data_IF_111939888127
#
_entry.id   IF_111939888127
#
_cell.length_a   1.000
_cell.length_b   1.000
_cell.length_c   1.000
_cell.angle_alpha   90.00
_cell.angle_beta   90.00
_cell.angle_gamma   90.00
#
_symmetry.space_group_name_H-M   'P 1'
#
loop_
_entity.id
_entity.type
_entity.pdbx_description
1 polymer ?
#
# COMPACT_ATOMS: atom_id res chain seq x y z
N UNK A 1 11.20 -5.94 4.84
CA UNK A 1 10.99 -4.29 4.27
C UNK A 1 11.47 -3.74 5.06
N UNK A 2 12.72 -3.01 4.53
CA UNK A 2 13.59 -1.92 5.12
C UNK A 2 13.36 -0.89 4.05
N UNK A 3 12.43 -0.31 3.74
CA UNK A 3 12.18 0.82 3.24
C UNK A 3 12.70 2.58 3.55
N UNK A 4 13.89 2.09 4.40
CA UNK A 4 14.58 3.54 5.68
C UNK A 4 15.83 4.67 4.57
N UNK A 5 15.69 4.09 3.44
CA UNK A 5 16.59 5.07 2.56
C UNK A 5 17.54 5.37 2.69
N UNK A 6 18.63 3.88 3.03
CA UNK A 6 19.89 2.99 2.97
C UNK A 6 19.92 2.59 1.69
N UNK A 7 20.42 3.63 0.75
CA UNK A 7 21.40 3.37 -0.82
C UNK A 7 22.59 2.75 -0.88
N UNK A 8 22.36 1.82 -2.29
CA UNK A 8 23.71 1.31 -2.21
C UNK A 8 23.97 1.25 -3.75
N UNK A 9 25.26 2.03 -3.62
CA UNK A 9 26.26 2.22 -5.24
C UNK A 9 26.73 0.75 -5.91
N UNK A 10 26.44 0.14 -6.76
CA UNK A 10 26.57 -0.84 -7.13
C UNK A 10 26.52 -1.49 -8.80
N UNK A 11 27.51 -1.96 -9.55
CA UNK A 11 26.97 -2.48 -10.42
C UNK A 11 25.99 -3.50 -10.75
N UNK A 12 25.17 -3.43 -11.43
CA UNK A 12 23.78 -4.34 -11.32
C UNK A 12 24.52 -5.06 -12.13
N UNK A 13 24.28 -7.07 -11.87
CA UNK A 13 24.96 -7.96 -13.06
C UNK A 13 23.38 -8.35 -13.54
N UNK A 14 22.79 -8.71 -12.46
CA UNK A 14 21.26 -9.21 -13.17
C UNK A 14 19.94 -8.83 -12.14
N UNK A 15 18.98 -8.98 -12.60
CA UNK A 15 17.98 -8.89 -11.73
C UNK A 15 16.90 -10.11 -12.28
N UNK A 16 16.43 -11.09 -11.46
CA UNK A 16 15.32 -12.26 -11.02
C UNK A 16 14.77 -11.59 -10.68
N UNK A 17 13.75 -12.98 -10.16
CA UNK A 17 12.21 -12.62 -10.03
C UNK A 17 12.03 -12.25 -8.15
N UNK A 18 13.01 -13.18 -7.30
CA UNK A 18 13.15 -12.57 -6.22
C UNK A 18 15.01 -11.32 -6.04
N UNK A 19 15.89 -11.82 -6.30
CA UNK A 19 16.79 -11.11 -6.27
C UNK A 19 17.32 -10.04 -7.25
N UNK A 20 18.20 -9.38 -6.38
CA UNK A 20 19.01 -8.12 -7.60
C UNK A 20 20.35 -8.89 -7.01
N UNK A 21 21.25 -9.24 -8.08
CA UNK A 21 22.95 -9.45 -8.42
C UNK A 21 23.55 -8.67 -8.98
N UNK A 22 24.54 -8.00 -7.54
CA UNK A 22 25.15 -6.83 -7.97
C UNK A 22 26.78 -7.21 -7.66
N UNK A 23 27.58 -6.52 -7.81
CA UNK A 23 29.13 -6.19 -7.50
C UNK A 23 29.13 -4.45 -6.85
N UNK A 24 29.28 -4.33 -5.26
CA UNK A 24 29.40 -3.08 -4.57
C UNK A 24 30.69 -2.61 -4.80
N UNK A 25 30.49 -1.28 -4.90
CA UNK A 25 31.63 -0.29 -5.34
C UNK A 25 32.20 -0.05 -4.12
N UNK A 26 32.01 -0.46 -2.80
CA UNK A 26 32.85 -0.02 -1.47
C UNK A 26 34.17 -1.73 -1.47
N UNK A 27 32.83 -2.95 -1.52
CA UNK A 27 33.89 -3.93 -0.67
C UNK A 27 34.06 -4.42 -2.69
N UNK A 28 33.99 -4.46 -3.63
CA UNK A 28 34.45 -4.88 -4.85
C UNK A 28 33.50 -6.50 -4.85
N UNK A 29 32.86 -6.94 -3.80
CA UNK A 29 32.34 -8.14 -3.81
C UNK A 29 31.04 -8.43 -4.17
N UNK A 30 30.59 -9.48 -4.88
CA UNK A 30 29.51 -10.12 -5.41
C UNK A 30 28.38 -10.48 -3.99
N UNK A 31 27.06 -9.58 -4.30
CA UNK A 31 26.29 -10.06 -3.23
C UNK A 31 25.16 -9.91 -3.96
N UNK A 32 23.67 -9.89 -3.19
CA UNK A 32 22.28 -10.34 -3.48
C UNK A 32 21.78 -9.48 -2.54
N UNK A 33 20.59 -9.08 -2.73
CA UNK A 33 19.38 -7.78 -2.55
C UNK A 33 18.10 -8.58 -2.52
N UNK A 34 17.01 -9.00 -1.70
CA UNK A 34 15.36 -9.17 -2.23
C UNK A 34 15.13 -8.32 -2.65
N UNK A 35 14.25 -8.83 -3.87
CA UNK A 35 13.99 -6.74 -4.88
C UNK A 35 12.70 -6.42 -3.92
N UNK A 36 11.98 -7.96 -3.00
CA UNK A 36 11.07 -6.97 -1.71
C UNK A 36 11.43 -5.80 -0.78
N UNK A 37 12.74 -5.70 -0.50
CA UNK A 37 12.93 -5.32 0.58
C UNK A 37 13.93 -3.48 -0.24
N UNK A 38 14.09 -3.63 -1.30
CA UNK A 38 14.53 -2.56 -2.67
C UNK A 38 13.37 -1.74 -2.52
N UNK A 39 13.02 -0.41 -2.62
CA UNK A 39 12.41 0.40 -2.58
C UNK A 39 12.56 1.08 -3.86
N UNK A 40 12.96 1.14 -4.94
CA UNK A 40 13.45 1.36 -6.19
C UNK A 40 14.98 1.13 -6.74
N UNK A 41 15.13 0.69 -7.58
CA UNK A 41 16.60 0.59 -8.45
C UNK A 41 16.67 1.94 -9.58
N UNK A 42 17.81 2.85 -9.54
CA UNK A 42 18.11 3.64 -10.82
C UNK A 42 19.13 3.39 -11.64
N UNK A 43 19.29 4.31 -12.66
CA UNK A 43 20.97 4.48 -13.46
C UNK A 43 21.51 5.48 -13.17
N UNK A 44 22.70 5.52 -13.64
CA UNK A 44 23.34 7.06 -14.32
C UNK A 44 22.44 7.83 -15.10
N UNK A 45 21.68 7.24 -15.58
CA UNK A 45 20.89 8.07 -16.83
C UNK A 45 19.60 8.34 -16.50
N UNK A 46 19.18 8.79 -14.96
CA UNK A 46 18.04 9.29 -14.22
C UNK A 46 16.99 7.69 -14.36
N UNK A 47 16.90 6.64 -15.10
CA UNK A 47 15.82 5.84 -15.09
C UNK A 47 15.66 4.74 -14.04
N UNK A 48 14.47 4.34 -13.61
CA UNK A 48 14.22 3.36 -12.85
C UNK A 48 13.99 2.42 -13.79
N UNK A 49 14.38 1.00 -13.16
CA UNK A 49 14.39 -0.09 -13.79
C UNK A 49 13.47 -0.99 -12.74
N UNK A 50 13.24 -0.80 -11.08
CA UNK A 50 12.31 -1.46 -10.30
C UNK A 50 12.19 -0.33 -9.55
N UNK A 51 10.25 -0.47 -9.22
CA UNK A 51 9.98 -0.38 -8.42
C UNK A 51 9.10 -1.17 -7.47
N UNK A 52 9.45 -0.57 -6.23
CA UNK A 52 8.52 -1.28 -5.17
C UNK A 52 7.05 -1.43 -4.97
N UNK A 53 6.38 -2.19 -4.39
CA UNK A 53 5.08 -2.08 -4.53
C UNK A 53 4.53 -1.02 -3.10
N UNK A 54 5.70 -0.88 -2.10
CA UNK A 54 5.72 0.14 -1.34
C UNK A 54 5.64 1.74 -1.92
N UNK A 55 6.60 1.33 -2.99
CA UNK A 55 6.86 3.00 -3.91
C UNK A 55 5.60 2.96 -4.57
N UNK A 56 5.23 2.38 -5.36
CA UNK A 56 3.86 2.61 -5.97
C UNK A 56 3.14 3.34 -5.27
N UNK A 57 2.56 2.45 -4.23
CA UNK A 57 1.19 2.92 -3.47
C UNK A 57 1.54 4.40 -2.51
N UNK A 58 2.94 4.45 -2.29
CA UNK A 58 3.10 6.09 -1.75
C UNK A 58 3.12 7.04 -2.90
N UNK A 59 3.52 6.48 -4.04
CA UNK A 59 2.46 7.55 -5.45
C UNK A 59 1.46 7.72 -5.84
N UNK A 60 0.79 6.83 -5.27
CA UNK A 60 -0.84 6.32 -5.78
C UNK A 60 -1.42 7.60 -4.39
N UNK A 61 -1.13 7.24 -3.51
CA UNK A 61 -1.49 8.26 -2.29
C UNK A 61 -1.26 9.64 -2.23
N UNK A 62 0.10 9.81 -2.99
CA UNK A 62 0.13 11.63 -3.43
C UNK A 62 -0.49 12.24 -4.64
N UNK A 63 -0.71 11.21 -5.36
CA UNK A 63 -1.60 11.87 -6.98
C UNK A 63 -2.64 12.66 -6.01
N UNK A 64 -2.53 14.10 -7.10
CA UNK A 64 -4.32 14.73 -7.18
C UNK A 64 -3.98 15.35 -5.89
N UNK A 65 -3.29 15.49 -4.94
CA UNK A 65 -3.18 16.73 -3.71
C UNK A 65 -2.40 17.42 -3.85
N UNK A 66 -2.59 18.23 -2.87
CA UNK A 66 -1.83 20.29 -2.82
C UNK A 66 -0.58 18.97 -1.73
N UNK A 67 0.37 20.05 -1.35
CA UNK A 67 1.60 19.47 -0.21
C UNK A 67 3.07 20.50 -0.90
N UNK A 68 4.09 20.51 -0.16
CA UNK A 68 4.90 20.75 -0.84
C UNK A 68 6.18 19.74 -0.80
N UNK A 69 7.05 20.40 -1.82
CA UNK A 69 8.22 19.38 -2.37
C UNK A 69 9.51 19.73 -1.52
N UNK A 70 10.33 19.17 -0.65
CA UNK A 70 11.54 19.83 -1.15
C UNK A 70 12.71 18.88 -1.37
N UNK A 71 13.19 19.73 -1.95
CA UNK A 71 14.55 18.94 -2.95
C UNK A 71 16.46 19.43 -2.40
N UNK A 72 16.84 18.32 -3.58
CA UNK A 72 18.01 17.89 -2.53
C UNK A 72 19.03 19.31 -2.88
N UNK A 73 18.29 20.45 -3.36
CA UNK A 73 18.90 21.69 -3.68
C UNK A 73 18.57 22.49 -2.03
N UNK A 74 17.97 22.29 -1.82
CA UNK A 74 17.74 22.73 -0.22
C UNK A 74 16.37 24.34 -0.81
N UNK A 75 15.94 23.75 -1.54
CA UNK A 75 14.90 25.07 -2.40
C UNK A 75 13.41 24.31 -1.75
N UNK A 76 12.38 24.71 -1.28
CA UNK A 76 11.09 24.79 -1.13
C UNK A 76 9.94 24.50 -2.31
N UNK A 77 9.59 24.01 -2.89
CA UNK A 77 7.83 24.10 -3.62
C UNK A 77 6.62 23.66 -3.04
N UNK A 78 5.94 24.87 -3.09
CA UNK A 78 4.02 24.57 -2.99
C UNK A 78 3.92 24.19 -4.40
N UNK A 79 2.79 23.43 -3.96
CA UNK A 79 2.05 22.94 -5.27
C UNK A 79 0.46 22.56 -4.46
N UNK A 80 -0.56 22.82 -5.93
CA UNK A 80 -2.20 22.58 -5.55
C UNK A 80 -2.36 21.11 -6.22
N UNK A 81 -1.50 20.44 -7.25
CA UNK A 81 -1.86 19.41 -7.84
C UNK A 81 -0.48 18.40 -8.08
N UNK A 82 -0.24 17.61 -7.84
CA UNK A 82 1.00 16.35 -8.14
C UNK A 82 0.24 15.37 -9.11
N UNK A 83 1.00 15.11 -9.93
CA UNK A 83 0.98 13.77 -10.80
C UNK A 83 2.42 13.29 -11.17
N UNK A 84 2.63 11.80 -11.18
CA UNK A 84 3.84 11.07 -11.65
C UNK A 84 3.88 10.50 -12.50
N UNK A 85 4.64 10.59 -13.72
CA UNK A 85 5.33 9.47 -14.74
C UNK A 85 5.51 8.28 -14.50
N UNK A 86 4.19 7.47 -14.52
CA UNK A 86 4.54 6.43 -14.44
C UNK A 86 5.06 4.98 -14.77
N UNK A 87 5.48 5.13 -16.30
CA UNK A 87 6.84 4.92 -17.01
C UNK A 87 8.04 4.66 -16.05
N UNK A 88 8.21 5.86 -15.52
CA UNK A 88 9.39 6.11 -14.83
C UNK A 88 10.83 5.56 -15.48
N UNK A 89 10.62 5.32 -17.02
CA UNK A 89 11.96 5.80 -17.80
C UNK A 89 12.22 7.05 -17.66
N UNK A 90 11.47 8.61 -17.69
CA UNK A 90 12.10 9.39 -16.99
C UNK A 90 11.17 9.80 -15.79
N UNK A 91 11.39 9.39 -14.78
CA UNK A 91 10.38 9.59 -13.30
C UNK A 91 10.71 11.03 -13.03
N UNK A 92 10.07 11.58 -13.89
CA UNK A 92 9.08 13.28 -13.85
C UNK A 92 7.81 13.36 -12.57
N UNK A 93 7.68 14.40 -11.86
CA UNK A 93 6.70 14.24 -11.42
C UNK A 93 6.01 16.18 -12.47
N UNK A 94 4.52 16.17 -12.61
CA UNK A 94 4.13 17.11 -13.00
C UNK A 94 3.53 17.64 -11.76
N UNK A 95 3.71 19.41 -11.54
CA UNK A 95 3.01 19.86 -10.93
C UNK A 95 2.07 21.26 -10.85
N UNK A 96 1.23 21.60 -10.50
CA UNK A 96 0.90 22.62 -10.83
C UNK A 96 0.91 23.53 -9.53
N UNK A 97 1.46 24.71 -9.39
CA UNK A 97 2.04 25.59 -8.93
C UNK A 97 0.89 26.99 -8.85
N UNK A 98 0.11 26.93 -9.37
CA UNK A 98 -0.70 28.10 -9.88
C UNK A 98 -1.79 27.40 -10.79
N UNK A 99 -3.12 28.42 -11.01
CA UNK A 99 -3.99 28.34 -11.71
C UNK A 99 -3.32 28.02 -13.30
N UNK A 100 -2.25 28.75 -13.57
CA UNK A 100 -1.76 29.06 -14.93
C UNK A 100 -0.47 28.28 -15.20
N UNK A 101 0.29 27.80 -13.84
CA UNK A 101 1.64 27.56 -13.57
C UNK A 101 1.73 26.27 -13.51
N UNK A 102 2.60 25.39 -14.33
CA UNK A 102 2.79 23.94 -13.94
C UNK A 102 4.70 24.22 -14.28
N UNK A 103 4.65 23.11 -13.69
CA UNK A 103 6.25 22.62 -13.51
C UNK A 103 6.65 20.85 -13.80
N UNK A 104 7.65 20.43 -14.66
CA UNK A 104 8.36 19.46 -14.39
C UNK A 104 9.57 19.34 -13.58
N UNK A 105 9.63 18.39 -12.25
CA UNK A 105 10.33 18.08 -11.67
C UNK A 105 10.79 16.89 -11.62
N UNK A 106 12.44 16.21 -11.96
CA UNK A 106 12.94 15.11 -11.61
C UNK A 106 12.70 14.63 -10.58
N UNK A 107 12.24 13.14 -9.89
CA UNK A 107 11.64 12.59 -8.91
C UNK A 107 13.20 12.74 -8.04
N UNK A 108 14.52 12.44 -8.45
CA UNK A 108 15.58 11.98 -8.40
C UNK A 108 16.18 13.23 -7.71
N UNK A 109 16.02 14.30 -7.92
CA UNK A 109 16.36 15.42 -7.08
C UNK A 109 15.46 16.10 -5.83
N UNK A 110 14.75 15.16 -6.00
CA UNK A 110 13.71 15.40 -4.55
C UNK A 110 13.71 15.02 -3.48
N UNK A 111 14.34 15.27 -2.36
CA UNK A 111 14.43 14.96 -1.02
C UNK A 111 13.29 14.17 -0.51
N UNK A 112 11.78 14.92 -0.35
CA UNK A 112 10.67 15.02 0.35
C UNK A 112 9.71 15.48 -0.05
N UNK A 113 8.54 14.40 0.09
CA UNK A 113 7.41 15.44 -0.63
C UNK A 113 6.62 15.32 0.47
N UNK A 114 5.89 16.33 1.39
CA UNK A 114 4.89 16.42 2.05
C UNK A 114 3.47 16.63 1.66
N UNK A 115 2.37 16.18 1.72
CA UNK A 115 1.13 16.16 1.13
C UNK A 115 0.43 16.87 2.25
N UNK A 116 -0.56 17.64 2.00
CA UNK A 116 -1.71 18.05 2.85
C UNK A 116 -1.74 16.81 3.83
N UNK A 117 -2.81 17.92 4.46
CA UNK A 117 -4.18 16.13 5.66
C UNK A 117 -4.94 15.58 4.92
N UNK A 118 -5.16 15.87 3.20
CA UNK A 118 -6.08 15.48 2.90
C UNK A 118 -5.41 13.41 2.45
N UNK A 119 -4.60 12.93 2.76
CA UNK A 119 -3.67 11.94 3.19
C UNK A 119 -4.62 11.06 4.16
N UNK A 120 -5.33 11.85 5.34
CA UNK A 120 -6.16 11.10 6.43
C UNK A 120 -7.39 10.24 5.59
N UNK A 121 -7.57 10.58 4.30
CA UNK A 121 -8.78 9.71 4.08
C UNK A 121 -8.68 8.69 3.83
N UNK A 122 -7.38 7.84 3.95
CA UNK A 122 -6.74 6.89 3.92
C UNK A 122 -6.72 5.76 5.34
N UNK A 123 -6.78 6.84 6.13
CA UNK A 123 -6.59 6.65 7.69
C UNK A 123 -7.78 6.25 7.98
N UNK A 124 -9.14 6.76 7.72
CA UNK A 124 -10.49 7.05 7.90
C UNK A 124 -11.02 5.75 7.32
N UNK A 125 -10.80 5.38 6.04
CA UNK A 125 -10.63 4.11 5.21
C UNK A 125 -10.41 2.78 6.17
N UNK A 126 -9.12 3.02 6.44
CA UNK A 126 -8.58 1.77 6.70
C UNK A 126 -9.48 1.48 8.42
N UNK A 127 -9.71 2.68 9.50
CA UNK A 127 -10.31 2.53 10.26
C UNK A 127 -11.72 2.18 10.32
N UNK A 128 -12.48 2.95 9.57
CA UNK A 128 -13.85 2.01 9.17
C UNK A 128 -13.56 1.00 8.86
N UNK A 129 -12.53 0.04 7.56
CA UNK A 129 -12.82 -0.98 7.08
C UNK A 129 -12.25 -2.25 8.08
N UNK A 130 -11.62 -1.78 9.08
CA UNK A 130 -11.18 -2.96 9.84
C UNK A 130 -11.80 -3.59 10.75
N UNK A 131 -12.64 -2.34 11.80
CA UNK A 131 -13.35 -3.30 12.79
C UNK A 131 -14.88 -3.62 11.87
N UNK A 132 -15.34 -2.97 10.50
CA UNK A 132 -16.46 -3.72 9.76
C UNK A 132 -16.15 -4.78 9.31
N UNK A 133 -14.96 -5.24 8.21
CA UNK A 133 -14.83 -6.39 7.93
C UNK A 133 -14.33 -7.64 9.25
N UNK A 134 -14.04 -7.32 10.69
CA UNK A 134 -14.01 -7.93 11.31
C UNK A 134 -15.23 -8.14 11.56
N UNK A 135 -16.40 -7.28 12.32
CA UNK A 135 -17.55 -7.55 12.36
C UNK A 135 -18.29 -8.56 11.35
N UNK A 136 -18.52 -8.37 9.93
CA UNK A 136 -18.77 -9.15 8.97
C UNK A 136 -18.49 -10.68 9.34
N UNK A 137 -16.91 -10.93 9.42
CA UNK A 137 -16.68 -12.40 9.92
C UNK A 137 -17.29 -12.70 11.13
N UNK A 138 -17.45 -11.71 12.73
CA UNK A 138 -17.82 -12.32 13.34
C UNK A 138 -18.87 -12.45 13.42
N UNK A 139 -20.12 -11.97 12.82
CA UNK A 139 -21.17 -11.79 12.30
C UNK A 139 -21.45 -13.41 11.74
N UNK A 140 -20.95 -13.60 10.48
CA UNK A 140 -21.12 -15.09 9.77
C UNK A 140 -20.77 -15.91 10.31
N UNK A 141 -19.36 -16.03 11.47
CA UNK A 141 -18.99 -17.34 12.31
C UNK A 141 -20.24 -17.67 13.10
N UNK A 142 -20.87 -16.43 13.65
CA UNK A 142 -21.85 -16.54 14.87
C UNK A 142 -22.75 -16.97 14.22
N UNK A 143 -23.40 -16.57 12.63
CA UNK A 143 -24.62 -17.46 12.44
C UNK A 143 -24.04 -19.05 12.42
N UNK A 144 -22.48 -19.27 11.81
CA UNK A 144 -22.14 -20.78 11.35
C UNK A 144 -22.73 -21.51 13.02
N UNK A 145 -22.30 -20.95 14.10
CA UNK A 145 -21.99 -21.57 15.60
C UNK A 145 -23.14 -21.92 16.32
N UNK A 146 -24.33 -20.55 16.11
CA UNK A 146 -25.43 -20.88 16.99
C UNK A 146 -26.61 -21.91 15.64
N UNK A 147 -26.11 -21.90 14.41
CA UNK A 147 -27.08 -22.91 13.79
C UNK A 147 -27.74 -23.54 14.16
N UNK A 148 -28.77 -23.95 14.04
CA UNK A 148 -29.91 -24.72 14.57
C UNK A 148 -30.61 -25.32 13.42
N UNK A 149 -29.53 -27.03 13.49
CA UNK A 149 -30.25 -28.15 12.43
C UNK A 149 -32.15 -28.13 12.16
N UNK A 150 -32.43 -27.87 13.71
CA UNK A 150 -34.02 -28.23 13.74
C UNK A 150 -35.04 -27.10 13.42
N UNK A 151 -34.53 -25.86 13.35
CA UNK A 151 -35.15 -24.58 13.11
C UNK A 151 -35.27 -24.06 11.23
N UNK A 152 -35.65 -23.00 10.92
CA UNK A 152 -36.12 -22.99 9.53
C UNK A 152 -35.13 -22.00 9.00
N UNK A 153 -34.05 -22.00 8.21
CA UNK A 153 -33.23 -20.73 7.70
C UNK A 153 -33.67 -19.78 7.51
N UNK A 154 -34.54 -19.63 6.94
CA UNK A 154 -35.24 -17.73 7.36
C UNK A 154 -35.69 -16.99 8.48
N UNK A 155 -35.65 -17.50 9.79
CA UNK A 155 -36.33 -17.21 10.75
C UNK A 155 -34.72 -16.71 11.54
N UNK A 156 -33.63 -18.03 11.25
CA UNK A 156 -32.65 -17.56 12.15
C UNK A 156 -31.78 -16.49 11.32
N UNK A 157 -31.82 -16.24 9.80
CA UNK A 157 -30.70 -15.06 9.69
C UNK A 157 -31.64 -13.96 9.63
N UNK A 158 -33.21 -13.92 10.11
CA UNK A 158 -34.09 -12.20 10.74
C UNK A 158 -33.40 -11.97 11.90
N UNK A 159 -33.28 -12.87 12.97
CA UNK A 159 -32.69 -12.86 14.19
C UNK A 159 -31.55 -12.28 14.14
N UNK A 160 -30.61 -12.74 13.74
CA UNK A 160 -29.54 -11.74 13.86
C UNK A 160 -29.37 -10.61 13.21
N UNK A 161 -29.89 -10.34 12.00
CA UNK A 161 -30.25 -9.11 10.97
C UNK A 161 -30.53 -8.51 12.11
N UNK A 162 -31.42 -8.67 12.64
CA UNK A 162 -32.34 -7.42 13.98
C UNK A 162 -30.89 -6.90 14.88
N UNK A 163 -30.00 -7.84 14.97
CA UNK A 163 -29.09 -7.61 16.15
C UNK A 163 -28.31 -6.27 15.46
N UNK A 164 -28.42 -6.44 14.02
CA UNK A 164 -27.32 -5.68 13.34
C UNK A 164 -27.74 -4.38 12.88
N UNK A 165 -29.10 -4.31 13.29
CA UNK A 165 -29.49 -3.05 12.77
C UNK A 165 -29.94 -1.67 13.36
N UNK A 166 -29.60 -0.45 13.31
CA UNK A 166 -29.86 0.44 14.12
C UNK A 166 -31.75 0.42 14.85
N UNK A 167 -31.89 1.13 15.84
CA UNK A 167 -33.33 1.59 16.01
C UNK A 167 -33.29 2.29 14.70
N UNK A 168 -34.83 1.64 14.33
CA UNK A 168 -35.14 2.18 13.17
C UNK A 168 -37.12 1.77 13.52
N UNK A 169 -37.23 2.92 14.22
CA UNK A 169 -38.88 3.18 14.56
C UNK A 169 -39.68 3.61 13.73
N UNK A 170 -39.40 4.26 12.46
CA UNK A 170 -40.52 3.97 11.74
C UNK A 170 -40.75 2.47 10.67
N UNK A 171 -39.87 1.66 11.15
CA UNK A 171 -40.24 0.39 10.41
C UNK A 171 -40.48 -0.51 11.83
N UNK A 172 -40.98 -0.12 12.61
CA UNK A 172 -41.40 -1.13 13.81
C UNK A 172 -40.05 -1.61 14.83
N UNK A 173 -39.01 -1.16 14.77
CA UNK A 173 -37.73 -1.67 14.98
C UNK A 173 -37.59 -0.84 16.50
N UNK A 174 -38.05 -1.09 17.83
CA UNK A 174 -37.81 0.19 19.06
C UNK A 174 -36.64 0.20 19.89
N UNK A 175 -35.83 -0.86 19.68
CA UNK A 175 -34.38 -1.58 20.29
C UNK A 175 -33.39 -1.62 19.18
N UNK A 176 -32.44 -1.17 19.65
CA UNK A 176 -31.19 -1.31 18.90
C UNK A 176 -30.84 -2.37 18.88
N UNK A 177 -30.10 -2.96 18.01
CA UNK A 177 -29.30 -4.45 18.48
C UNK A 177 -28.30 -4.16 19.21
N UNK A 178 -27.93 -4.79 20.35
CA UNK A 178 -26.49 -5.06 20.88
C UNK A 178 -25.68 -5.28 19.92
N UNK A 179 -25.29 -5.71 18.95
CA UNK A 179 -23.89 -5.80 17.89
C UNK A 179 -23.94 -4.69 17.32
N UNK A 180 -25.64 -3.88 16.86
CA UNK A 180 -25.23 -2.33 16.23
C UNK A 180 -24.38 -1.31 17.22
N UNK A 181 -25.11 -1.21 18.26
CA UNK A 181 -24.15 -0.24 19.22
C UNK A 181 -23.30 -0.50 19.75
N UNK A 182 -22.57 -1.62 19.61
CA UNK A 182 -21.03 -1.59 19.98
C UNK A 182 -20.13 -1.11 18.71
N UNK A 183 -20.65 -1.42 17.38
CA UNK A 183 -19.85 -0.98 16.10
C UNK A 183 -20.30 0.71 15.85
N UNK A 184 -21.33 0.83 16.37
CA UNK A 184 -21.77 2.53 16.51
C UNK A 184 -20.52 3.58 17.14
N UNK A 185 -19.72 2.92 17.90
CA UNK A 185 -18.72 3.60 19.07
C UNK A 185 -17.33 2.78 19.12
N UNK A 186 -17.14 1.25 17.98
CA UNK A 186 -15.81 0.94 17.73
C UNK A 186 -15.36 1.60 16.54
N UNK A 187 -15.83 1.71 15.29
CA UNK A 187 -15.87 2.27 14.44
C UNK A 187 -15.08 3.34 14.18
N UNK A 188 -16.10 4.62 14.84
CA UNK A 188 -15.77 6.06 15.11
C UNK A 188 -14.41 5.94 16.19
N UNK A 189 -13.98 5.36 17.17
CA UNK A 189 -12.67 5.34 18.09
C UNK A 189 -11.92 4.80 16.96
N UNK A 190 -12.17 3.43 16.09
CA UNK A 190 -11.14 3.22 15.03
C UNK A 190 -10.64 3.96 14.12
N UNK A 191 -11.17 5.14 13.42
CA UNK A 191 -11.30 5.87 12.72
C UNK A 191 -10.24 7.30 13.34
N UNK A 192 -10.29 7.04 14.43
CA UNK A 192 -9.85 8.42 15.72
C UNK A 192 -8.32 7.88 15.93
N UNK A 193 -8.25 6.38 16.09
CA UNK A 193 -7.02 6.43 15.90
C UNK A 193 -6.14 5.71 15.56
N UNK A 194 -7.08 5.47 14.38
CA UNK A 194 -5.66 5.45 12.75
C UNK A 194 -5.37 7.07 12.45
N UNK A 195 -6.23 7.78 12.33
CA UNK A 195 -5.79 9.03 12.13
C UNK A 195 -4.74 9.91 12.81
N UNK A 196 -5.02 9.28 14.44
CA UNK A 196 -4.30 10.20 15.11
C UNK A 196 -2.68 9.52 15.37
N UNK A 197 -2.61 7.91 14.94
CA UNK A 197 -1.31 7.18 14.88
C UNK A 197 -0.72 7.71 13.16
N UNK A 198 -1.75 7.84 12.23
CA UNK A 198 -0.85 8.69 10.98
C UNK A 198 -0.11 9.61 11.20
N UNK A 199 -0.79 10.65 11.63
CA UNK A 199 -0.49 12.03 12.44
C UNK A 199 0.87 11.94 12.81
N UNK A 200 1.13 10.87 13.77
CA UNK A 200 2.15 10.58 15.25
C UNK A 200 3.07 10.19 14.24
N UNK A 201 2.90 9.13 13.46
CA UNK A 201 4.25 8.70 12.55
C UNK A 201 4.30 9.50 11.49
N UNK A 202 3.61 10.95 10.92
CA UNK A 202 3.58 11.36 9.88
C UNK A 202 3.72 11.00 8.35
N UNK A 203 2.88 10.36 8.04
CA UNK A 203 2.32 9.63 7.13
C UNK A 203 2.09 10.46 5.64
N UNK A 204 2.03 11.28 6.32
CA UNK A 204 1.88 12.66 4.86
C UNK A 204 3.42 12.94 4.31
N UNK A 205 4.63 12.68 4.94
CA UNK A 205 5.80 13.49 4.36
C UNK A 205 6.88 11.69 3.71
N UNK A 206 6.55 12.04 2.53
CA UNK A 206 6.98 10.70 1.85
C UNK A 206 8.44 11.06 0.79
N UNK A 207 9.88 10.25 1.28
CA UNK A 207 10.94 9.96 1.21
C UNK A 207 11.27 9.53 -0.70
N UNK A 208 12.00 10.30 -1.46
CA UNK A 208 12.49 9.56 -2.25
C UNK A 208 14.15 9.08 -2.39
N UNK A 209 15.29 10.82 -2.40
CA UNK A 209 16.61 10.54 -2.38
C UNK A 209 17.08 11.17 -1.23
N UNK A 210 18.07 10.22 -0.44
CA UNK A 210 18.68 10.97 0.96
C UNK A 210 19.50 12.33 0.27
N UNK A 211 19.84 13.24 1.32
CA UNK A 211 20.34 14.78 0.98
C UNK A 211 22.28 14.05 1.08
N UNK A 212 22.10 12.82 2.11
CA UNK A 212 24.04 12.76 2.16
C UNK A 212 23.70 11.56 1.75
N UNK A 213 24.71 10.55 1.38
CA UNK A 213 25.13 9.20 0.84
C UNK A 213 25.44 9.03 2.67
N UNK A 214 24.27 7.93 2.75
CA UNK A 214 24.16 6.63 3.97
C UNK A 214 23.13 7.63 4.94
N UNK A 215 22.53 9.04 5.00
CA UNK A 215 21.31 9.35 5.51
C UNK A 215 19.70 8.38 5.30
N UNK A 216 19.17 7.76 6.64
CA UNK A 216 18.36 7.09 7.13
C UNK A 216 17.43 8.03 6.47
N UNK A 217 15.98 7.69 5.86
CA UNK A 217 14.56 8.68 5.89
C UNK A 217 14.16 9.19 7.84
N UNK A 218 13.44 9.51 7.47
CA UNK A 218 12.99 10.47 8.94
C UNK A 218 12.05 9.07 9.37
N UNK A 219 11.15 8.72 8.52
CA UNK A 219 10.77 7.43 8.64
C UNK A 219 11.03 6.27 7.63
N UNK A 220 10.20 4.62 7.97
CA UNK A 220 10.34 3.61 6.84
C UNK A 220 9.01 4.05 5.73
N UNK A 221 9.32 3.53 4.40
CA UNK A 221 8.21 4.01 3.88
C UNK A 221 7.53 2.35 3.09
N UNK A 222 7.28 1.67 3.61
CA UNK A 222 6.61 0.44 4.10
C UNK A 222 5.41 0.97 3.79
N UNK A 223 4.77 0.05 3.05
CA UNK A 223 3.38 0.01 3.08
C UNK A 223 2.70 -1.36 3.37
N UNK A 224 1.70 -1.83 4.13
CA UNK A 224 1.51 -2.75 4.19
C UNK A 224 0.22 -3.40 3.49
N UNK A 225 0.31 -4.50 3.14
CA UNK A 225 -1.38 -4.58 2.52
C UNK A 225 -1.31 -6.21 2.59
N UNK A 226 -2.47 -6.98 3.25
CA UNK A 226 -2.46 -8.48 3.02
C UNK A 226 -2.70 -8.72 1.40
N UNK A 227 -3.26 -8.05 0.59
CA UNK A 227 -4.23 -8.45 -0.51
C UNK A 227 -2.47 -8.81 -1.27
N UNK A 228 -1.69 -7.54 -1.31
CA UNK A 228 -0.37 -7.64 -2.31
C UNK A 228 0.70 -9.27 -1.15
N UNK A 229 0.47 -9.42 -0.01
CA UNK A 229 1.15 -10.32 0.66
C UNK A 229 0.59 -11.58 -0.21
N UNK A 230 -0.11 -11.87 -0.12
CA UNK A 230 -1.32 -13.18 -0.48
C UNK A 230 -1.05 -13.25 -2.12
N UNK A 231 -0.96 -11.76 -2.38
CA UNK A 231 -0.59 -12.27 -4.25
C UNK A 231 0.86 -12.90 -4.83
N UNK A 232 1.69 -11.74 -4.17
CA UNK A 232 3.01 -12.34 -4.09
C UNK A 232 3.80 -13.46 -3.84
N UNK A 233 2.44 -14.17 -2.44
CA UNK A 233 2.91 -15.45 -2.04
C UNK A 233 2.74 -16.53 -3.57
N UNK A 234 1.52 -16.59 -3.90
CA UNK A 234 0.49 -17.17 -4.68
C UNK A 234 1.70 -17.21 -5.95
N UNK A 235 1.88 -15.89 -6.49
CA UNK A 235 3.32 -15.71 -7.93
C UNK A 235 4.23 -17.10 -7.62
N UNK A 236 4.83 -16.53 -5.99
CA UNK A 236 6.23 -17.36 -6.13
C UNK A 236 6.19 -18.36 -6.18
N UNK A 237 4.87 -18.97 -5.82
CA UNK A 237 4.32 -20.83 -5.73
C UNK A 237 4.25 -21.24 -7.00
N UNK A 238 3.06 -20.51 -7.65
CA UNK A 238 3.03 -20.58 -9.24
C UNK A 238 4.61 -20.59 -10.09
N UNK A 239 5.30 -19.71 -9.50
CA UNK A 239 6.94 -19.88 -10.34
C UNK A 239 7.73 -20.91 -9.98
N UNK A 240 7.52 -21.60 -8.44
CA UNK A 240 8.21 -22.85 -8.35
C UNK A 240 7.63 -23.75 -8.35
N UNK A 241 6.42 -24.12 -9.08
CA UNK A 241 5.64 -25.06 -9.41
C UNK A 241 5.93 -25.03 -10.93
N UNK A 242 6.13 -23.96 -11.92
CA UNK A 242 5.89 -24.32 -13.50
C UNK A 242 7.89 -24.23 -13.34
N UNK A 243 9.02 -24.16 -12.25
CA UNK A 243 10.42 -24.60 -12.61
C UNK A 243 10.33 -26.06 -12.28
N UNK A 244 9.42 -26.80 -11.71
CA UNK A 244 9.50 -28.19 -11.94
C UNK A 244 8.70 -28.90 -12.90
N UNK A 245 9.40 -29.88 -13.61
CA UNK A 245 9.07 -30.64 -14.53
C UNK A 245 7.75 -31.08 -14.90
N UNK A 246 7.54 -31.23 -13.63
CA UNK A 246 5.35 -31.67 -13.39
C UNK A 246 5.05 -30.43 -13.79
N UNK A 247 4.81 -29.17 -13.00
CA UNK A 247 4.59 -28.13 -13.27
C UNK A 247 4.63 -27.52 -14.71
N UNK A 248 6.19 -27.37 -15.35
CA UNK A 248 5.81 -26.90 -17.12
C UNK A 248 5.06 -27.91 -18.08
N UNK A 249 4.84 -29.13 -17.36
CA UNK A 249 3.96 -29.67 -18.55
C UNK A 249 2.46 -29.33 -18.26
N UNK A 250 2.24 -29.19 -16.89
CA UNK A 250 0.89 -28.54 -16.96
C UNK A 250 0.20 -27.46 -17.32
N UNK A 251 1.26 -26.20 -17.07
CA UNK A 251 1.30 -25.05 -17.11
C UNK A 251 0.87 -25.03 -18.90
N UNK A 252 1.67 -25.75 -19.53
CA UNK A 252 1.96 -25.57 -21.24
C UNK A 252 0.47 -26.48 -21.55
N UNK A 253 0.08 -27.78 -20.55
CA UNK A 253 -0.97 -28.00 -21.35
C UNK A 253 -2.53 -27.13 -20.72
N UNK A 254 -2.24 -26.56 -19.95
CA UNK A 254 -3.06 -25.10 -19.44
C UNK A 254 -3.41 -23.48 -20.97
N UNK A 255 -1.94 -23.59 -20.88
CA UNK A 255 -1.68 -22.59 -22.43
C UNK A 255 -1.99 -23.05 -23.35
N UNK A 256 -2.25 -23.95 -24.16
CA UNK A 256 -2.59 -24.70 -25.13
C UNK A 256 -4.24 -24.81 -25.14
N UNK A 257 -5.13 -25.47 -24.42
CA UNK A 257 -6.51 -24.95 -24.50
C UNK A 257 -6.95 -23.58 -24.08
N UNK A 258 -6.30 -22.84 -23.75
CA UNK A 258 -7.15 -21.84 -23.70
C UNK A 258 -6.70 -20.37 -24.65
N UNK A 259 -6.23 -20.54 -25.80
CA UNK A 259 -5.75 -19.86 -26.89
C UNK A 259 -6.93 -21.09 -28.17
#
# INVERSE_FOLDING_TARGET
MKHNGESIVASVDSIGMEFVYYYSKDTGDSDSLYLRDIYYIYNDFNRVFHSSWSFEQNLQKMNNRTGTIFTLSGDTINFLDIKFNNDMINPELFIKTGINQSEFIPLLHIEKINTDYSILEYSIERGFFYPFYTFLIGATLDIRMKWDKDRRMIPQVWDQYNDLLPKASFIGQYETGVTYESISYIIPISVLTSMIYDLWKQKHSFYFTPVYKEEIFGRNMYVFSLKHIAFTYTQRMIFRIEKTKFGNNVFRWIRKNSS
#
